data_IF_815232247908
#
_entry.id   IF_815232247908
#
_cell.length_a   1.000
_cell.length_b   1.000
_cell.length_c   1.000
_cell.angle_alpha   90.00
_cell.angle_beta   90.00
_cell.angle_gamma   90.00
#
_symmetry.space_group_name_H-M   'P 1'
#
loop_
_entity.id
_entity.type
_entity.pdbx_description
1 polymer ?
#
# COMPACT_ATOMS: atom_id res chain seq x y z
N UNK A 1 12.14 -4.41 10.61
CA UNK A 1 12.26 -2.52 10.41
C UNK A 1 10.42 -2.50 10.50
N UNK A 2 9.81 -2.93 9.89
CA UNK A 2 8.13 -2.82 9.95
C UNK A 2 8.05 -3.05 10.95
N UNK A 3 8.03 -4.48 11.49
CA UNK A 3 8.01 -4.25 13.25
C UNK A 3 8.25 -3.16 14.38
N UNK A 4 8.79 -2.67 13.96
CA UNK A 4 9.59 -1.52 14.71
C UNK A 4 8.61 0.13 14.48
N UNK A 5 8.94 -0.05 13.25
CA UNK A 5 7.26 0.66 12.87
C UNK A 5 6.55 0.92 13.53
N UNK A 6 5.80 -0.85 13.19
CA UNK A 6 4.43 -0.39 13.55
C UNK A 6 4.38 0.02 15.00
N UNK A 7 5.56 -0.80 15.89
CA UNK A 7 5.50 -0.65 17.57
C UNK A 7 5.38 1.02 17.33
N UNK A 8 6.29 1.77 17.20
CA UNK A 8 6.72 3.19 17.41
C UNK A 8 5.55 4.11 16.94
N UNK A 9 4.97 3.81 15.91
CA UNK A 9 3.61 4.68 15.32
C UNK A 9 2.52 4.58 16.29
N UNK A 10 1.87 3.11 16.47
CA UNK A 10 0.80 3.00 17.24
C UNK A 10 1.14 3.02 18.71
N UNK A 11 2.26 2.84 19.33
CA UNK A 11 2.03 2.69 20.59
C UNK A 11 2.36 4.29 20.95
N UNK A 12 2.25 5.05 20.36
CA UNK A 12 2.39 6.59 20.25
C UNK A 12 0.93 6.68 20.05
N UNK A 13 0.18 5.86 19.23
CA UNK A 13 -1.33 6.45 19.33
C UNK A 13 -1.54 6.16 20.35
N UNK A 14 -1.90 5.08 21.18
CA UNK A 14 -2.08 4.63 22.63
C UNK A 14 -2.20 5.99 23.42
N UNK A 15 -1.18 6.48 23.68
CA UNK A 15 -1.13 8.01 24.33
C UNK A 15 -1.92 8.88 24.24
N UNK A 16 -2.14 8.54 22.97
CA UNK A 16 -3.54 9.90 22.73
C UNK A 16 -5.29 9.54 23.00
N UNK A 17 -5.15 8.40 22.65
CA UNK A 17 -6.40 7.80 23.32
C UNK A 17 -6.61 7.51 24.67
N UNK A 18 -5.58 7.57 25.66
CA UNK A 18 -5.97 7.66 26.86
C UNK A 18 -5.89 8.37 27.50
N UNK A 19 -6.61 9.93 26.80
CA UNK A 19 -7.08 10.58 27.54
C UNK A 19 -8.80 11.14 27.69
N UNK A 20 -9.19 9.58 26.97
CA UNK A 20 -11.05 10.13 26.60
C UNK A 20 -11.60 8.63 26.68
N UNK A 21 -10.59 7.57 27.66
CA UNK A 21 -11.11 5.96 27.59
C UNK A 21 -10.60 5.73 28.78
N UNK A 22 -10.73 6.29 30.34
CA UNK A 22 -11.26 5.49 30.75
C UNK A 22 -12.60 4.37 31.40
N UNK A 23 -12.60 3.48 32.00
CA UNK A 23 -13.63 3.23 32.75
C UNK A 23 -14.74 2.50 30.79
N UNK A 24 -14.03 1.10 30.35
CA UNK A 24 -14.78 -0.16 30.68
C UNK A 24 -13.82 -1.27 30.63
N UNK A 25 -13.56 -1.76 31.44
CA UNK A 25 -12.90 -3.45 31.62
C UNK A 25 -13.03 -4.27 30.58
N UNK A 26 -12.06 -4.47 30.18
CA UNK A 26 -12.54 -6.08 29.29
C UNK A 26 -12.13 -6.89 30.66
N UNK A 27 -13.02 -7.67 30.71
CA UNK A 27 -13.52 -8.91 31.88
C UNK A 27 -12.44 -10.06 30.38
N UNK A 28 -12.03 -10.23 30.93
CA UNK A 28 -10.95 -11.90 30.22
C UNK A 28 -11.46 -13.30 30.76
N UNK A 29 -12.42 -13.18 29.69
CA UNK A 29 -13.22 -14.74 30.17
C UNK A 29 -12.45 -15.74 29.24
N UNK A 30 -12.08 -16.46 30.40
CA UNK A 30 -11.57 -17.96 30.28
C UNK A 30 -12.49 -18.53 29.68
N UNK A 31 -12.73 -19.02 28.22
CA UNK A 31 -13.39 -20.25 27.61
C UNK A 31 -12.82 -21.43 28.49
N UNK A 32 -13.59 -22.32 29.44
CA UNK A 32 -13.56 -23.81 29.83
C UNK A 32 -13.72 -24.69 28.71
N UNK A 33 -13.22 -25.79 28.79
CA UNK A 33 -13.55 -26.93 28.00
C UNK A 33 -15.70 -27.28 27.92
N UNK A 34 -16.09 -26.73 29.26
CA UNK A 34 -17.21 -26.92 29.17
C UNK A 34 -17.81 -25.95 27.89
N UNK A 35 -17.69 -24.97 28.03
CA UNK A 35 -17.94 -23.92 27.26
C UNK A 35 -18.18 -23.96 25.54
N UNK A 36 -16.85 -25.19 25.46
CA UNK A 36 -17.07 -25.09 23.74
C UNK A 36 -17.95 -26.54 23.85
N UNK A 37 -17.81 -27.45 24.56
CA UNK A 37 -18.21 -28.30 24.57
C UNK A 37 -20.12 -28.59 24.11
N UNK A 38 -20.87 -27.08 25.03
CA UNK A 38 -22.14 -26.84 24.97
C UNK A 38 -22.58 -25.70 23.47
N UNK A 39 -21.47 -24.94 23.15
CA UNK A 39 -21.53 -24.73 21.60
C UNK A 39 -21.30 -25.61 21.14
N UNK A 40 -20.81 -26.92 20.86
CA UNK A 40 -20.84 -27.94 19.90
C UNK A 40 -22.10 -28.56 19.98
N UNK A 41 -22.59 -28.66 21.02
CA UNK A 41 -24.38 -29.64 21.12
C UNK A 41 -25.30 -28.71 20.56
N UNK A 42 -25.34 -27.15 20.55
CA UNK A 42 -26.00 -26.46 19.99
C UNK A 42 -26.24 -26.43 18.31
N UNK A 43 -24.68 -26.45 18.40
CA UNK A 43 -24.60 -26.87 16.34
C UNK A 43 -24.99 -28.03 15.63
N UNK A 44 -24.89 -29.04 16.43
CA UNK A 44 -25.51 -30.65 16.41
C UNK A 44 -26.90 -30.06 16.57
N UNK A 45 -27.83 -29.78 17.23
CA UNK A 45 -29.24 -29.31 17.12
C UNK A 45 -29.57 -28.87 15.99
N UNK A 46 -29.09 -27.72 15.45
CA UNK A 46 -29.38 -27.22 14.25
C UNK A 46 -29.43 -28.18 13.14
N UNK A 47 -28.46 -29.22 13.01
CA UNK A 47 -28.59 -30.05 11.45
C UNK A 47 -30.28 -30.99 11.51
N UNK A 48 -30.96 -31.00 12.75
CA UNK A 48 -31.94 -31.58 12.69
C UNK A 48 -33.30 -30.72 11.81
N UNK A 49 -33.08 -30.14 11.92
CA UNK A 49 -33.90 -28.60 11.56
C UNK A 49 -33.94 -28.22 9.99
N UNK A 50 -32.56 -28.51 9.21
CA UNK A 50 -32.31 -28.10 8.04
C UNK A 50 -32.62 -29.39 6.99
N UNK A 51 -33.21 -30.32 7.60
CA UNK A 51 -34.04 -31.71 7.08
C UNK A 51 -35.22 -31.49 6.61
N UNK A 52 -35.76 -30.50 7.26
CA UNK A 52 -37.61 -30.19 7.00
C UNK A 52 -37.57 -29.67 5.88
N UNK A 53 -36.32 -28.88 5.87
CA UNK A 53 -36.65 -27.58 4.51
C UNK A 53 -36.05 -27.38 3.10
N UNK A 54 -35.59 -28.94 3.45
CA UNK A 54 -34.46 -29.46 1.89
C UNK A 54 -36.25 -29.99 0.83
N UNK A 55 -36.74 -30.79 1.77
CA UNK A 55 -38.11 -31.63 0.56
C UNK A 55 -38.91 -30.46 -0.18
N UNK A 56 -38.62 -29.11 -0.07
CA UNK A 56 -39.85 -28.01 -0.70
C UNK A 56 -39.61 -27.09 -1.54
N UNK A 57 -38.84 -26.66 -1.66
CA UNK A 57 -37.94 -25.79 -2.88
C UNK A 57 -37.32 -26.58 -4.29
N UNK A 58 -37.85 -25.91 -5.34
CA UNK A 58 -38.02 -26.09 -6.95
C UNK A 58 -36.54 -25.87 -7.33
N UNK A 59 -36.07 -26.62 -8.32
CA UNK A 59 -35.15 -26.98 -9.02
C UNK A 59 -35.24 -25.82 -10.16
N UNK A 60 -33.94 -24.69 -9.98
CA UNK A 60 -33.81 -23.85 -11.13
C UNK A 60 -32.51 -23.93 -11.64
N UNK A 61 -31.82 -25.25 -12.43
CA UNK A 61 -30.77 -24.62 -13.19
C UNK A 61 -30.80 -23.90 -14.42
N UNK A 62 -29.89 -23.62 -14.34
CA UNK A 62 -29.87 -22.08 -15.10
C UNK A 62 -28.39 -22.57 -16.32
N UNK A 63 -28.99 -22.92 -17.34
CA UNK A 63 -28.15 -23.34 -18.57
C UNK A 63 -27.34 -22.36 -18.93
N UNK A 64 -25.80 -22.58 -19.45
CA UNK A 64 -24.42 -21.94 -19.70
C UNK A 64 -24.72 -21.79 -20.98
N UNK A 65 -25.58 -20.99 -21.88
CA UNK A 65 -25.53 -20.80 -22.85
C UNK A 65 -25.70 -19.10 -23.51
N UNK A 66 -25.34 -18.53 -24.72
CA UNK A 66 -25.08 -16.90 -24.87
C UNK A 66 -24.97 -16.24 -24.47
N UNK A 67 -23.36 -15.77 -24.76
CA UNK A 67 -22.45 -14.54 -25.34
C UNK A 67 -21.82 -14.65 -26.23
N UNK A 68 -21.97 -14.74 -27.37
CA UNK A 68 -21.50 -14.11 -28.32
C UNK A 68 -22.27 -13.50 -29.16
N UNK A 69 -22.18 -12.52 -29.34
CA UNK A 69 -21.87 -11.19 -30.84
C UNK A 69 -22.60 -10.19 -30.58
N UNK A 70 -21.18 -9.55 -31.34
CA UNK A 70 -21.43 -8.04 -30.90
C UNK A 70 -19.70 -7.01 -30.93
N UNK A 71 -19.02 -7.83 -32.05
CA UNK A 71 -17.91 -6.97 -32.31
C UNK A 71 -18.12 -6.31 -33.54
N UNK A 72 -18.87 -4.68 -33.56
CA UNK A 72 -18.80 -4.07 -34.23
C UNK A 72 -17.20 -3.22 -34.22
N UNK A 73 -16.50 -2.97 -35.71
CA UNK A 73 -15.16 -2.70 -36.22
C UNK A 73 -15.25 -1.18 -35.89
N UNK A 74 -14.33 -1.07 -35.34
CA UNK A 74 -14.16 0.13 -35.61
C UNK A 74 -12.22 0.69 -36.00
N UNK A 75 -12.59 0.93 -37.20
CA UNK A 75 -11.16 1.50 -37.79
C UNK A 75 -10.32 2.61 -37.52
N UNK A 76 -8.89 2.90 -37.42
CA UNK A 76 -8.42 3.87 -37.16
C UNK A 76 -7.88 5.20 -37.89
N UNK A 77 -8.25 6.54 -37.17
CA UNK A 77 -7.83 7.55 -37.70
C UNK A 77 -7.02 7.77 -37.84
N UNK A 78 -6.32 8.42 -38.57
CA UNK A 78 -4.67 8.91 -38.46
C UNK A 78 -4.81 10.05 -37.74
N UNK A 79 -3.16 10.02 -37.11
CA UNK A 79 -2.60 11.41 -36.56
C UNK A 79 -1.74 12.20 -37.23
N UNK A 80 -2.33 12.78 -38.20
CA UNK A 80 -1.60 14.30 -38.54
C UNK A 80 -0.06 14.40 -37.63
N UNK A 81 1.33 14.49 -38.44
CA UNK A 81 2.20 15.18 -38.49
C UNK A 81 2.05 16.49 -37.74
N UNK A 82 2.49 16.83 -37.09
CA UNK A 82 3.07 18.72 -37.19
C UNK A 82 4.28 19.05 -36.01
N UNK A 83 4.88 18.74 -36.98
CA UNK A 83 6.63 19.53 -36.74
C UNK A 83 6.65 20.66 -36.19
N UNK A 84 7.62 21.13 -35.04
CA UNK A 84 7.78 22.37 -34.82
C UNK A 84 9.28 22.62 -34.28
N UNK A 85 10.26 22.27 -34.90
CA UNK A 85 12.08 23.27 -34.86
C UNK A 85 11.74 24.19 -34.64
N UNK A 86 12.37 24.21 -33.13
CA UNK A 86 13.28 25.90 -33.05
C UNK A 86 14.50 25.19 -32.45
N UNK A 87 15.84 25.79 -32.74
CA UNK A 87 16.87 25.91 -32.89
C UNK A 87 16.98 26.94 -31.82
N UNK A 88 17.54 26.86 -30.77
CA UNK A 88 18.52 28.31 -30.58
C UNK A 88 19.78 28.10 -30.07
N UNK A 89 21.06 28.03 -30.43
CA UNK A 89 22.30 28.80 -30.21
C UNK A 89 22.63 29.58 -30.05
N UNK A 90 23.24 29.71 -29.03
CA UNK A 90 23.82 30.80 -28.34
C UNK A 90 24.97 30.14 -27.47
N UNK A 91 26.40 30.74 -28.12
CA UNK A 91 27.48 30.45 -27.33
C UNK A 91 28.49 31.95 -27.22
N UNK A 92 28.83 32.65 -26.20
CA UNK A 92 29.39 33.40 -26.39
C UNK A 92 29.50 33.97 -24.61
N UNK A 93 30.56 33.92 -23.66
CA UNK A 93 32.09 34.08 -23.98
C UNK A 93 32.12 35.54 -22.58
N UNK A 94 33.08 35.78 -21.79
CA UNK A 94 33.66 36.04 -20.80
C UNK A 94 33.25 37.86 -20.24
N UNK A 95 33.96 38.00 -18.67
CA UNK A 95 35.24 38.49 -18.51
C UNK A 95 34.87 38.19 -17.22
N UNK A 96 36.12 38.18 -16.56
CA UNK A 96 36.91 38.75 -15.34
C UNK A 96 36.38 39.80 -14.49
N UNK A 97 36.61 40.37 -12.65
CA UNK A 97 37.55 40.07 -12.27
C UNK A 97 37.24 40.04 -10.54
N UNK A 98 38.39 39.54 -10.09
CA UNK A 98 38.72 39.86 -8.40
C UNK A 98 38.60 40.97 -7.54
N UNK A 99 37.58 40.63 -6.63
CA UNK A 99 38.18 41.52 -5.30
C UNK A 99 37.83 41.36 -3.74
N UNK A 100 39.09 40.79 -3.15
CA UNK A 100 38.50 40.92 -1.64
C UNK A 100 37.74 41.86 -1.21
N UNK A 101 37.25 41.40 0.37
CA UNK A 101 37.19 41.84 1.43
C UNK A 101 37.15 41.32 2.59
N UNK A 102 37.89 41.01 3.46
CA UNK A 102 37.40 40.91 4.91
C UNK A 102 37.23 41.31 5.57
N UNK A 103 36.45 41.71 6.40
CA UNK A 103 36.59 42.43 7.84
C UNK A 103 35.33 41.62 8.87
N UNK A 104 36.27 41.66 9.97
CA UNK A 104 35.18 40.60 10.84
C UNK A 104 34.56 41.69 11.52
N UNK A 105 33.76 41.01 12.44
CA UNK A 105 33.25 41.01 14.09
C UNK A 105 32.30 40.64 14.76
N UNK A 106 32.25 39.54 15.74
CA UNK A 106 31.35 39.79 16.91
C UNK A 106 30.03 39.81 17.32
N UNK A 107 29.20 38.98 17.20
CA UNK A 107 28.54 38.77 18.53
C UNK A 107 27.33 39.02 18.80
N UNK A 108 26.10 38.11 18.43
CA UNK A 108 25.04 38.56 19.51
C UNK A 108 24.26 37.09 19.31
N UNK A 109 23.67 36.49 20.37
CA UNK A 109 22.93 34.96 20.26
C UNK A 109 21.38 35.71 19.98
N UNK A 110 20.80 34.89 18.98
CA UNK A 110 19.65 34.95 18.54
C UNK A 110 19.10 33.69 18.37
N UNK A 111 18.56 33.15 18.35
CA UNK A 111 17.69 31.93 18.91
C UNK A 111 17.15 31.83 16.86
N UNK A 112 17.97 31.26 16.52
CA UNK A 112 17.31 31.11 14.87
C UNK A 112 16.53 29.74 14.89
N UNK A 113 15.41 30.16 15.41
CA UNK A 113 14.00 29.14 14.12
C UNK A 113 15.10 28.84 12.92
N UNK A 114 15.16 27.49 13.14
CA UNK A 114 15.75 26.60 11.21
C UNK A 114 14.22 26.97 10.56
N UNK A 115 14.06 27.93 10.08
CA UNK A 115 13.04 28.24 8.94
C UNK A 115 13.61 27.26 7.76
N UNK A 116 13.53 26.02 7.83
CA UNK A 116 14.21 24.98 7.23
C UNK A 116 13.35 25.57 6.02
N UNK A 117 14.80 25.78 5.09
CA UNK A 117 14.43 26.55 3.59
C UNK A 117 13.63 25.04 2.73
N UNK A 118 12.60 25.90 1.89
CA UNK A 118 11.22 25.07 1.00
C UNK A 118 11.63 24.42 -0.13
N UNK A 119 13.42 24.82 -0.21
CA UNK A 119 14.20 24.16 -1.54
C UNK A 119 13.95 22.35 -1.36
N UNK A 120 13.86 21.63 -0.23
CA UNK A 120 14.53 19.99 0.37
C UNK A 120 12.51 19.35 0.06
N UNK A 121 11.80 20.37 0.41
CA UNK A 121 10.28 19.82 0.39
C UNK A 121 9.89 19.62 -1.34
N UNK A 122 10.35 19.96 -2.17
CA UNK A 122 10.01 19.63 -3.76
C UNK A 122 11.21 18.89 -4.13
N UNK A 123 12.49 18.38 -3.88
CA UNK A 123 13.05 17.17 -3.78
C UNK A 123 12.38 15.99 -3.38
N UNK A 124 12.01 16.30 -2.44
CA UNK A 124 11.50 14.81 -1.83
C UNK A 124 10.25 14.56 -2.06
N UNK A 125 9.28 15.25 -2.78
CA UNK A 125 8.01 14.98 -3.70
C UNK A 125 8.94 14.64 -4.94
N UNK A 126 9.70 15.06 -5.76
CA UNK A 126 9.92 14.52 -6.72
C UNK A 126 10.38 13.07 -6.72
N UNK A 127 11.31 12.68 -5.40
CA UNK A 127 11.29 11.78 -5.31
C UNK A 127 10.44 10.91 -5.26
N UNK A 128 9.52 10.89 -4.28
CA UNK A 128 8.21 10.69 -4.09
C UNK A 128 7.29 9.60 -5.45
N UNK A 129 7.32 10.88 -6.18
CA UNK A 129 6.02 10.58 -7.48
C UNK A 129 7.07 10.04 -8.52
N UNK A 130 8.60 9.65 -8.42
CA UNK A 130 9.37 8.90 -9.34
C UNK A 130 8.74 7.23 -8.78
N UNK A 131 9.02 7.14 -7.81
CA UNK A 131 8.54 5.34 -6.97
C UNK A 131 7.35 4.89 -7.88
N UNK A 132 7.16 3.53 -7.95
CA UNK A 132 6.46 2.43 -8.41
C UNK A 132 4.77 2.06 -7.55
N UNK A 133 4.54 2.56 -7.48
CA UNK A 133 3.13 2.17 -6.60
C UNK A 133 1.67 2.96 -6.86
N UNK A 134 0.66 2.29 -6.24
CA UNK A 134 -0.46 2.15 -6.17
C UNK A 134 -1.18 3.94 -6.30
N UNK A 135 -0.08 5.03 -5.77
CA UNK A 135 -0.09 6.12 -5.90
C UNK A 135 0.19 6.63 -6.98
N UNK A 136 1.00 6.10 -7.77
CA UNK A 136 1.96 6.40 -8.86
C UNK A 136 1.16 6.04 -10.31
N UNK A 137 0.34 4.89 -10.15
CA UNK A 137 -0.28 3.86 -11.13
C UNK A 137 -1.62 4.79 -11.68
N UNK A 138 -1.75 5.43 -11.08
CA UNK A 138 -2.82 6.82 -11.23
C UNK A 138 -4.74 5.30 -11.69
N UNK A 139 -4.45 5.10 -9.83
CA UNK A 139 -5.83 4.11 -9.81
C UNK A 139 -6.83 4.95 -10.21
N UNK A 140 -7.99 4.60 -10.34
CA UNK A 140 -9.02 5.22 -10.55
C UNK A 140 -9.83 5.19 -9.13
N UNK A 141 -9.95 5.70 -8.29
CA UNK A 141 -11.02 5.50 -7.44
C UNK A 141 -12.37 5.14 -7.37
N UNK A 142 -12.44 3.71 -7.28
CA UNK A 142 -14.16 3.30 -7.45
C UNK A 142 -15.43 3.64 -6.69
N UNK A 143 -15.36 5.25 -6.89
CA UNK A 143 -16.57 5.82 -5.65
C UNK A 143 -18.07 4.87 -5.28
N UNK A 144 -18.20 3.88 -6.75
CA UNK A 144 -19.76 3.09 -6.48
C UNK A 144 -19.47 1.58 -6.08
N UNK A 145 -18.44 1.40 -6.22
CA UNK A 145 -18.36 -0.21 -5.47
C UNK A 145 -17.42 -0.34 -4.32
N UNK A 146 -18.05 -0.96 -3.67
CA UNK A 146 -17.54 -1.32 -2.38
C UNK A 146 -15.94 -1.77 -2.75
N UNK A 147 -14.49 -1.52 -3.03
CA UNK A 147 -13.90 -2.24 -3.59
C UNK A 147 -13.17 -3.52 -2.46
N UNK A 148 -13.11 -2.93 -1.56
CA UNK A 148 -12.43 -3.73 -0.02
C UNK A 148 -13.58 -5.23 0.14
N UNK A 149 -14.72 -4.78 -0.19
CA UNK A 149 -15.90 -6.12 -0.43
C UNK A 149 -15.25 -7.05 -1.53
N UNK A 150 -15.26 -6.10 -2.64
CA UNK A 150 -15.12 -7.65 -4.08
C UNK A 150 -13.68 -7.63 -4.28
N UNK A 151 -12.74 -7.72 -3.27
CA UNK A 151 -11.47 -8.03 -3.06
C UNK A 151 -11.36 -9.13 -1.93
N UNK A 152 -12.43 -8.79 -1.28
CA UNK A 152 -12.75 -9.56 0.20
C UNK A 152 -13.60 -11.11 -0.71
N UNK A 153 -14.42 -10.72 -1.48
CA UNK A 153 -14.83 -12.24 -2.18
C UNK A 153 -14.49 -12.38 -3.33
N UNK A 154 -13.21 -11.91 -3.93
CA UNK A 154 -12.60 -12.42 -4.87
C UNK A 154 -11.54 -13.56 -4.32
N UNK A 155 -10.84 -13.21 -3.31
CA UNK A 155 -9.77 -13.34 -2.71
C UNK A 155 -10.16 -14.55 -1.64
N UNK A 156 -10.98 -14.39 -1.02
CA UNK A 156 -11.92 -14.96 0.34
C UNK A 156 -10.57 -14.69 1.76
N UNK A 157 -10.96 -15.33 2.74
CA UNK A 157 -10.30 -14.55 3.94
C UNK A 157 -9.01 -15.99 3.60
N UNK A 158 -8.64 -16.88 3.76
CA UNK A 158 -7.52 -17.65 3.66
C UNK A 158 -6.62 -16.97 2.47
N UNK A 159 -6.96 -16.33 1.35
CA UNK A 159 -5.65 -15.80 0.72
C UNK A 159 -5.58 -14.22 1.26
N UNK A 160 -6.27 -14.06 2.05
CA UNK A 160 -6.02 -12.75 2.43
C UNK A 160 -5.44 -12.68 4.21
N UNK A 161 -5.47 -13.61 4.48
CA UNK A 161 -4.98 -14.24 5.89
C UNK A 161 -3.37 -13.94 5.83
N UNK A 162 -2.45 -12.81 6.83
CA UNK A 162 -1.29 -12.16 6.58
C UNK A 162 -0.96 -13.28 8.27
N UNK A 163 -1.16 -14.06 8.55
CA UNK A 163 -0.82 -14.86 9.71
C UNK A 163 -0.06 -16.12 9.05
N UNK A 164 -0.35 -16.81 7.64
CA UNK A 164 0.09 -17.44 6.90
C UNK A 164 1.13 -17.32 6.95
N UNK A 165 2.30 -18.57 6.78
CA UNK A 165 3.70 -18.17 6.84
C UNK A 165 4.09 -18.87 4.94
N UNK A 166 3.38 -19.04 4.36
CA UNK A 166 2.85 -18.87 2.96
C UNK A 166 3.29 -18.04 2.16
N UNK A 167 4.01 -17.67 1.18
CA UNK A 167 3.68 -16.68 0.13
C UNK A 167 2.62 -16.88 -1.09
N UNK A 168 1.71 -16.06 -1.00
CA UNK A 168 1.12 -15.79 -2.34
C UNK A 168 0.89 -14.89 -3.15
N UNK A 169 1.04 -14.86 -4.44
CA UNK A 169 0.62 -13.09 -5.17
C UNK A 169 -0.80 -12.40 -4.79
N UNK A 170 -1.64 -13.58 -4.74
CA UNK A 170 -2.99 -13.12 -4.18
C UNK A 170 -2.92 -12.57 -2.57
N UNK A 171 -2.80 -12.50 -2.06
CA UNK A 171 -1.95 -12.60 -0.63
C UNK A 171 -1.37 -11.03 -0.60
N UNK A 172 -0.89 -11.44 -1.34
CA UNK A 172 -0.09 -9.71 -1.17
C UNK A 172 -0.54 -8.80 -1.66
N UNK A 173 -1.24 -8.56 -3.12
CA UNK A 173 -2.03 -7.88 -4.14
C UNK A 173 -3.60 -7.38 -3.01
N UNK A 174 -3.82 -8.34 -2.92
CA UNK A 174 -5.14 -7.97 -2.00
C UNK A 174 -5.04 -6.83 -0.81
N UNK A 175 -3.85 -7.33 -0.14
CA UNK A 175 -4.03 -6.93 1.06
C UNK A 175 -3.49 -5.32 1.23
N UNK A 176 -2.58 -5.15 0.10
CA UNK A 176 -1.77 -4.22 -0.70
C UNK A 176 -3.21 -3.34 -1.57
N UNK A 177 -4.14 -4.10 -2.01
CA UNK A 177 -4.96 -2.73 -2.64
C UNK A 177 -6.54 -2.71 -1.40
N UNK A 178 -6.31 -3.28 -0.22
CA UNK A 178 -7.22 -3.15 0.88
C UNK A 178 -6.69 -1.80 1.70
N UNK A 179 -5.43 -2.03 1.75
CA UNK A 179 -4.82 -0.62 2.43
C UNK A 179 -4.96 0.50 1.70
N UNK A 180 -4.58 0.42 0.06
CA UNK A 180 -4.36 1.73 -0.43
C UNK A 180 -5.77 2.46 -0.64
N UNK A 181 -7.23 1.47 -0.27
CA UNK A 181 -8.45 2.38 -0.29
C UNK A 181 -8.93 2.46 0.85
N UNK A 182 -8.62 1.72 2.33
CA UNK A 182 -8.54 2.52 3.16
C UNK A 182 -8.38 3.67 3.55
N UNK A 183 -7.17 3.89 3.00
CA UNK A 183 -6.49 5.19 3.03
C UNK A 183 -7.26 6.15 2.68
N UNK A 184 -7.65 6.03 1.30
CA UNK A 184 -8.66 6.89 0.15
C UNK A 184 -9.74 7.13 0.79
N UNK A 185 -10.46 6.34 1.72
CA UNK A 185 -11.78 6.65 2.37
C UNK A 185 -11.54 7.50 3.19
N UNK A 186 -10.46 7.69 3.98
CA UNK A 186 -10.47 9.00 5.01
C UNK A 186 -9.41 7.83 6.08
N UNK A 187 -9.78 6.53 6.35
CA UNK A 187 -8.81 5.60 7.16
C UNK A 187 -7.98 5.35 7.08
N UNK A 188 -7.16 6.58 6.97
CA UNK A 188 -5.74 6.71 6.95
C UNK A 188 -4.80 5.63 7.85
N UNK A 189 -5.23 5.95 8.79
CA UNK A 189 -4.36 4.68 10.50
C UNK A 189 -4.67 3.35 9.90
N UNK A 190 -5.89 2.90 9.28
CA UNK A 190 -6.21 1.89 9.17
C UNK A 190 -5.31 1.29 7.94
N UNK A 191 -5.51 2.15 6.71
CA UNK A 191 -4.56 2.00 5.61
C UNK A 191 -3.26 1.44 5.93
N UNK A 192 -2.58 2.92 6.71
CA UNK A 192 -1.44 2.28 7.21
C UNK A 192 -1.13 1.36 7.89
N UNK A 193 -1.51 0.91 9.10
CA UNK A 193 -1.97 -0.12 9.67
C UNK A 193 -1.58 -1.44 9.16
N UNK A 194 -2.60 -1.67 7.83
CA UNK A 194 -2.46 -3.06 7.05
C UNK A 194 -1.75 -2.54 5.67
N UNK A 195 -1.03 -1.73 6.07
CA UNK A 195 0.52 -1.67 5.19
C UNK A 195 1.71 -2.28 5.75
N UNK A 196 1.99 -1.82 7.13
CA UNK A 196 2.53 -2.32 8.01
C UNK A 196 2.31 -3.50 8.52
N UNK A 197 1.53 -4.51 8.01
CA UNK A 197 0.84 -5.70 8.75
C UNK A 197 1.67 -6.42 7.50
N UNK A 198 1.62 -6.22 6.57
CA UNK A 198 2.23 -6.81 5.31
C UNK A 198 3.31 -6.27 5.26
N UNK A 199 4.49 -5.73 5.96
CA UNK A 199 5.57 -5.07 6.10
C UNK A 199 5.87 -6.04 6.87
N UNK A 200 5.66 -6.71 8.00
CA UNK A 200 5.85 -7.11 9.14
C UNK A 200 6.04 -8.96 8.35
N UNK A 201 4.71 -9.71 7.79
CA UNK A 201 4.40 -10.65 6.90
C UNK A 201 5.58 -11.08 6.29
N UNK A 202 6.20 -9.73 4.97
CA UNK A 202 7.44 -10.32 3.93
C UNK A 202 8.47 -9.93 5.21
N UNK A 203 8.54 -9.50 6.23
CA UNK A 203 10.33 -9.79 7.27
C UNK A 203 10.17 -11.05 7.76
N UNK A 204 9.19 -11.95 8.36
CA UNK A 204 8.74 -12.93 8.43
C UNK A 204 9.32 -13.98 7.66
N UNK A 205 8.73 -13.63 5.97
CA UNK A 205 9.35 -14.67 5.24
C UNK A 205 10.62 -14.66 4.43
N UNK A 206 11.16 -13.39 4.98
CA UNK A 206 12.58 -13.16 4.75
C UNK A 206 13.62 -14.12 4.59
N UNK A 207 12.64 -14.56 6.47
CA UNK A 207 14.05 -15.56 7.22
C UNK A 207 13.34 -16.88 6.82
N UNK A 208 12.36 -17.44 5.80
CA UNK A 208 12.05 -18.55 5.09
C UNK A 208 12.98 -18.86 4.42
N UNK A 209 12.53 -20.69 3.63
CA UNK A 209 13.72 -20.96 2.39
C UNK A 209 12.37 -21.07 0.88
N UNK A 210 11.67 -20.12 1.08
CA UNK A 210 10.84 -19.94 0.09
C UNK A 210 11.42 -19.35 -1.41
N UNK A 211 12.32 -20.01 -1.99
CA UNK A 211 13.05 -20.42 -2.99
C UNK A 211 12.36 -19.16 -4.10
N UNK A 212 10.70 -19.11 -4.65
CA UNK A 212 10.13 -18.26 -5.43
C UNK A 212 9.89 -16.63 -4.51
N UNK A 213 9.44 -16.66 -3.61
CA UNK A 213 9.29 -15.36 -2.58
C UNK A 213 10.80 -14.51 -3.00
N UNK A 214 11.65 -15.43 -2.33
CA UNK A 214 13.30 -14.99 -1.99
C UNK A 214 13.79 -13.88 -3.72
N UNK A 215 13.14 -15.06 -4.32
CA UNK A 215 13.69 -14.06 -5.86
C UNK A 215 12.74 -13.15 -6.33
N UNK A 216 11.83 -12.70 -5.80
CA UNK A 216 11.43 -11.66 -6.23
C UNK A 216 10.87 -10.54 -5.19
N UNK A 217 11.18 -10.79 -4.28
CA UNK A 217 11.02 -9.80 -2.70
C UNK A 217 11.42 -8.50 -2.83
N UNK A 218 12.55 -8.19 -3.58
CA UNK A 218 12.88 -6.72 -3.83
C UNK A 218 12.02 -5.90 -4.46
N UNK A 219 11.26 -6.97 -5.61
CA UNK A 219 9.90 -5.81 -6.21
C UNK A 219 9.10 -5.78 -5.59
N UNK A 220 8.96 -6.82 -4.91
CA UNK A 220 7.46 -6.74 -3.56
C UNK A 220 7.84 -5.20 -2.63
N UNK A 221 8.75 -5.62 -1.99
CA UNK A 221 9.18 -4.79 -0.95
C UNK A 221 9.50 -3.26 -1.48
N UNK A 222 9.63 -2.92 -2.48
CA UNK A 222 9.63 -1.64 -3.04
C UNK A 222 8.31 -1.40 -3.30
N UNK A 223 7.30 -1.98 -3.93
CA UNK A 223 6.07 -1.88 -4.01
C UNK A 223 5.12 -1.16 -2.65
N UNK A 224 5.37 -2.16 -1.71
CA UNK A 224 4.63 -1.81 -0.67
C UNK A 224 5.91 -0.80 0.05
N UNK A 225 7.11 -0.38 0.27
CA UNK A 225 7.61 0.71 0.68
C UNK A 225 7.27 2.08 0.24
N UNK A 226 7.12 2.24 -1.54
CA UNK A 226 6.35 3.23 -2.07
C UNK A 226 5.70 3.27 -1.41
N UNK A 227 4.46 2.83 -1.37
CA UNK A 227 3.06 3.06 -1.15
C UNK A 227 3.22 3.42 0.18
N UNK A 228 3.92 2.78 0.85
CA UNK A 228 4.11 3.48 2.36
C UNK A 228 4.33 4.84 2.90
N UNK A 229 5.23 5.18 1.90
CA UNK A 229 6.22 6.45 1.69
C UNK A 229 5.45 7.42 1.69
N UNK A 230 4.09 7.10 0.17
CA UNK A 230 3.27 8.30 0.16
C UNK A 230 2.07 8.13 1.35
N UNK A 231 1.86 7.37 2.08
CA UNK A 231 1.06 7.66 2.82
C UNK A 231 1.48 8.41 4.11
N UNK A 232 2.83 7.85 4.35
CA UNK A 232 3.47 8.72 5.45
C UNK A 232 3.37 10.04 4.56
N UNK A 233 4.11 10.21 4.01
CA UNK A 233 3.98 11.76 3.35
C UNK A 233 3.02 12.60 3.23
N UNK A 234 1.94 12.29 2.80
CA UNK A 234 -0.01 12.37 3.09
C UNK A 234 -0.32 12.50 4.29
N UNK A 235 -0.02 12.07 5.19
CA UNK A 235 -0.26 12.46 6.84
C UNK A 235 0.74 12.75 7.54
N UNK A 236 1.70 13.70 6.68
CA UNK A 236 2.50 14.65 7.25
C UNK A 236 3.62 13.82 8.36
N UNK A 237 3.82 12.87 8.20
CA UNK A 237 5.09 11.82 9.01
C UNK A 237 6.62 11.86 8.16
N UNK A 238 6.76 13.19 8.06
CA UNK A 238 7.91 13.34 7.41
C UNK A 238 9.81 12.80 7.67
N UNK A 239 9.71 12.50 9.13
CA UNK A 239 10.83 11.52 9.37
C UNK A 239 10.82 10.44 8.96
N UNK A 240 9.42 9.99 9.41
CA UNK A 240 9.32 7.95 9.18
C UNK A 240 9.79 7.93 7.10
N UNK A 241 8.93 8.94 6.50
CA UNK A 241 8.53 9.04 5.42
C UNK A 241 10.30 9.43 4.44
N UNK A 242 10.99 10.15 5.25
CA UNK A 242 12.64 10.26 5.13
C UNK A 242 13.42 8.93 5.03
N UNK A 243 13.80 8.45 6.46
CA UNK A 243 14.22 7.06 6.81
C UNK A 243 14.03 6.36 5.75
N UNK A 244 12.38 5.83 5.26
CA UNK A 244 12.25 4.90 4.45
C UNK A 244 12.31 5.08 2.56
N UNK A 245 12.42 6.32 2.54
CA UNK A 245 12.95 7.06 1.10
C UNK A 245 14.45 6.67 0.69
N UNK A 246 14.95 6.74 2.17
CA UNK A 246 16.85 6.46 2.01
C UNK A 246 16.96 4.52 2.04
N UNK A 247 16.07 4.25 2.77
CA UNK A 247 16.24 2.80 2.46
C UNK A 247 15.64 1.93 1.42
N UNK A 248 14.40 2.41 0.59
CA UNK A 248 13.89 2.20 -0.60
C UNK A 248 15.16 1.99 -1.60
N UNK A 249 15.24 0.52 -2.21
CA UNK A 249 15.96 0.40 -3.63
C UNK A 249 15.19 1.12 -4.85
N UNK A 250 15.63 2.25 -5.72
CA UNK A 250 15.14 2.87 -6.92
C UNK A 250 14.72 1.68 -7.89
N UNK A 251 13.60 1.75 -8.45
CA UNK A 251 13.37 0.98 -9.85
C UNK A 251 14.50 0.86 -10.72
N UNK A 252 15.24 2.04 -11.15
CA UNK A 252 15.91 2.25 -12.07
C UNK A 252 17.68 1.06 -11.83
N UNK A 253 17.90 1.03 -10.35
CA UNK A 253 18.71 0.18 -10.00
C UNK A 253 18.92 -1.06 -9.50
N UNK A 254 17.35 -1.55 -9.89
CA UNK A 254 16.72 -3.13 -9.69
C UNK A 254 17.17 -3.66 -11.03
N UNK A 255 17.72 -5.22 -10.46
CA UNK A 255 17.93 -6.06 -11.46
C UNK A 255 16.48 -6.60 -12.59
N UNK A 256 16.72 -7.32 -13.34
CA UNK A 256 15.21 -7.31 -14.19
C UNK A 256 14.37 -8.03 -13.73
N UNK A 257 14.73 -9.18 -12.77
CA UNK A 257 13.72 -9.99 -11.71
C UNK A 257 12.49 -9.14 -11.07
N UNK A 258 13.62 -8.06 -10.27
CA UNK A 258 12.53 -7.42 -9.42
C UNK A 258 12.20 -6.21 -10.12
N UNK A 259 12.41 -6.03 -11.46
CA UNK A 259 11.90 -4.96 -12.13
C UNK A 259 10.02 -5.54 -12.84
N UNK A 260 10.42 -6.84 -13.40
CA UNK A 260 9.28 -7.95 -13.78
C UNK A 260 8.71 -7.73 -12.54
N UNK A 261 8.52 -7.97 -11.68
CA UNK A 261 7.76 -8.35 -10.15
C UNK A 261 6.74 -6.91 -9.78
N UNK A 262 7.66 -5.95 -10.11
CA UNK A 262 6.65 -4.04 -10.10
C UNK A 262 5.80 -4.50 -10.86
N UNK A 263 5.95 -5.01 -11.95
CA UNK A 263 4.84 -4.68 -13.20
C UNK A 263 4.18 -5.95 -13.30
N UNK A 264 4.56 -6.98 -12.68
CA UNK A 264 3.37 -7.97 -12.21
C UNK A 264 2.64 -7.39 -10.77
N UNK A 265 3.17 -7.11 -10.55
CA UNK A 265 1.77 -6.66 -9.20
C UNK A 265 1.54 -5.14 -10.02
N UNK A 266 1.84 -4.60 -10.70
CA UNK A 266 0.64 -3.51 -11.23
C UNK A 266 -0.15 -3.99 -12.24
N UNK A 267 0.41 -4.73 -13.11
CA UNK A 267 -0.49 -5.49 -13.77
C UNK A 267 -2.05 -6.15 -13.22
N UNK A 268 -1.95 -6.75 -12.14
CA UNK A 268 -2.85 -7.54 -10.82
C UNK A 268 -3.84 -6.29 -10.43
N UNK A 269 -3.40 -5.55 -9.90
CA UNK A 269 -3.88 -4.00 -9.28
C UNK A 269 -4.82 -3.57 -10.31
N UNK A 270 -4.70 -3.78 -11.52
CA UNK A 270 -5.79 -3.25 -12.94
C UNK A 270 -6.67 -4.73 -13.65
N UNK A 271 -6.69 -6.01 -12.76
CA UNK A 271 -7.14 -6.97 -12.71
C UNK A 271 -8.82 -7.32 -12.09
#
# INVERSE_FOLDING_TARGET
MFASMFKSLFNKSDKKVQKKLTTVDSQLVEITKKDVEDMLISLNEVDVDVKEVLDNSVSCSMSLDNIIDGIEVIEPMPIADTHQEYFNDSASVDNFDDTKSEVSSVGENQLAFETVESSDKNNTADKINNLQCLFTWNIKPNNKKNIILSIQNKYGDYNLDLSSSEFTFERYVGNLIIGYELFHKGESELGQMKILEIGKWLEELDNGTDEFYLSINVGIQHVMKATFIHMLFATNLIGECKWLLDDIIPLANMDSKSKATVHAVRAAVFT
#
